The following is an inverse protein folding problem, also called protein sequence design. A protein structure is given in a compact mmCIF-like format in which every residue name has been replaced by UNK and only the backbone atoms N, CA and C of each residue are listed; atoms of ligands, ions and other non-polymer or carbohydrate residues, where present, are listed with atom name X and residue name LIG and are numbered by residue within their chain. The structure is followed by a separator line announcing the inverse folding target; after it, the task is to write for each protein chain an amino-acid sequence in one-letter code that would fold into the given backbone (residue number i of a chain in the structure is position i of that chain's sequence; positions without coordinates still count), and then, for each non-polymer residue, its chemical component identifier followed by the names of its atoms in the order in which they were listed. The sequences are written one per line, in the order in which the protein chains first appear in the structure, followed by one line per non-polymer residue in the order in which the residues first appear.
data_IF_837690120286
#
_entry.id   IF_837690120286
#
_cell.length_a   1.000
_cell.length_b   1.000
_cell.length_c   1.000
_cell.angle_alpha   90.00
_cell.angle_beta   90.00
_cell.angle_gamma   90.00
#
_symmetry.space_group_name_H-M   'P 1'
#
loop_
_entity.id
_entity.type
_entity.pdbx_description
1 polymer ?
#
# COMPACT_ATOMS: atom_id res chain seq x y z
N UNK A 1 2.14 25.13 12.10
CA UNK A 1 0.89 24.42 12.76
C UNK A 1 1.95 24.07 13.93
N UNK A 2 1.27 24.12 15.66
CA UNK A 2 1.88 23.63 16.51
C UNK A 2 1.79 22.27 17.02
N UNK A 3 3.31 21.39 17.29
CA UNK A 3 3.10 19.25 17.52
C UNK A 3 2.09 19.45 18.43
N UNK A 4 1.20 18.24 17.93
CA UNK A 4 0.12 17.18 18.98
C UNK A 4 1.14 17.30 20.16
N UNK A 5 0.12 16.76 21.55
CA UNK A 5 0.93 16.20 22.36
C UNK A 5 1.91 14.67 22.39
N UNK A 6 1.23 13.60 21.24
CA UNK A 6 2.20 12.57 21.04
C UNK A 6 3.65 13.05 20.11
N UNK A 7 3.64 14.18 19.53
CA UNK A 7 4.53 14.21 18.77
C UNK A 7 5.38 15.08 19.70
N UNK A 8 5.05 15.94 20.52
CA UNK A 8 6.32 16.67 21.62
C UNK A 8 6.29 16.17 22.49
N UNK A 9 5.87 14.30 22.80
CA UNK A 9 6.50 13.33 23.56
C UNK A 9 7.66 12.96 22.83
N UNK A 10 7.67 12.55 21.20
CA UNK A 10 8.71 12.15 20.56
C UNK A 10 9.78 12.95 20.69
N UNK A 11 9.59 14.41 20.65
CA UNK A 11 10.44 15.41 20.72
C UNK A 11 11.46 16.02 21.42
N UNK A 12 10.51 15.43 22.35
CA UNK A 12 11.54 16.02 24.04
C UNK A 12 12.57 14.64 24.66
N UNK A 13 11.93 13.45 23.79
CA UNK A 13 12.86 12.17 24.35
C UNK A 13 13.75 12.38 24.16
N UNK A 14 15.29 12.30 24.73
CA UNK A 14 16.57 12.74 24.70
C UNK A 14 17.39 11.03 24.29
N UNK A 15 17.17 10.27 24.20
CA UNK A 15 17.05 8.70 23.57
C UNK A 15 17.68 8.80 22.48
N UNK A 16 18.86 8.24 22.25
CA UNK A 16 19.58 8.35 21.14
C UNK A 16 18.90 7.48 19.44
N UNK A 17 18.75 6.83 19.85
CA UNK A 17 17.66 6.32 18.69
C UNK A 17 16.39 5.68 19.08
N UNK A 18 15.80 6.48 18.36
CA UNK A 18 13.52 6.64 18.82
C UNK A 18 13.02 6.01 17.65
N UNK A 19 11.88 5.08 17.78
CA UNK A 19 11.32 4.90 16.69
C UNK A 19 9.55 5.24 17.16
N UNK A 20 9.27 5.43 15.80
CA UNK A 20 8.03 5.81 16.07
C UNK A 20 7.10 5.41 14.94
N UNK A 21 6.74 4.18 15.75
CA UNK A 21 5.55 3.44 14.65
C UNK A 21 3.97 4.13 15.13
N UNK A 22 3.36 4.57 13.64
CA UNK A 22 2.25 5.36 14.00
C UNK A 22 0.92 5.33 12.59
N UNK A 23 0.11 5.43 13.11
CA UNK A 23 -1.26 5.28 12.11
C UNK A 23 -0.75 6.42 10.81
N UNK A 24 -1.50 6.25 9.29
CA UNK A 24 -1.07 7.51 8.44
C UNK A 24 -1.58 8.45 8.69
N UNK A 25 -1.34 9.87 8.16
CA UNK A 25 -1.64 11.38 8.54
C UNK A 25 -1.47 11.03 10.44
N UNK A 26 -0.60 10.58 10.72
CA UNK A 26 -0.63 11.23 12.41
C UNK A 26 0.90 12.86 12.36
N UNK A 27 1.19 12.73 11.01
CA UNK A 27 2.42 13.68 11.00
C UNK A 27 3.53 13.58 10.71
N UNK A 28 4.02 11.89 10.83
CA UNK A 28 5.26 11.58 10.92
C UNK A 28 6.60 13.04 9.82
N UNK A 29 6.13 12.77 8.76
CA UNK A 29 7.36 13.50 8.42
C UNK A 29 7.00 15.24 8.85
N UNK A 30 5.96 16.13 9.08
CA UNK A 30 6.03 17.03 9.90
C UNK A 30 6.95 17.10 11.04
N UNK A 31 7.06 16.02 11.74
CA UNK A 31 7.57 15.85 12.96
C UNK A 31 9.16 15.34 12.77
N UNK A 32 9.10 15.13 11.80
CA UNK A 32 10.93 14.22 11.36
C UNK A 32 11.77 16.06 10.84
N UNK A 33 10.97 16.99 10.15
CA UNK A 33 11.78 17.91 9.60
C UNK A 33 11.86 18.81 10.85
N UNK A 34 10.82 18.55 11.83
CA UNK A 34 10.71 19.87 12.92
C UNK A 34 11.91 18.97 14.10
N UNK A 35 12.22 17.72 14.34
CA UNK A 35 13.70 17.10 14.52
C UNK A 35 14.61 17.33 13.95
N UNK A 36 15.13 17.26 12.42
CA UNK A 36 16.00 18.61 11.54
C UNK A 36 15.85 19.59 11.88
N UNK A 37 15.29 20.27 12.17
CA UNK A 37 15.71 21.60 12.67
C UNK A 37 16.12 21.79 13.87
N UNK A 38 15.33 20.82 14.86
CA UNK A 38 16.19 20.91 16.25
C UNK A 38 17.81 21.00 16.63
N UNK A 39 18.00 19.74 15.35
CA UNK A 39 19.23 19.52 15.23
C UNK A 39 20.29 20.66 14.50
N UNK A 40 19.96 21.06 13.54
CA UNK A 40 20.12 21.84 12.51
C UNK A 40 20.34 23.14 13.17
N UNK A 41 20.23 23.94 14.67
CA UNK A 41 20.18 24.89 15.21
C UNK A 41 21.96 24.56 15.56
N UNK A 42 22.50 23.73 15.66
CA UNK A 42 23.84 23.84 16.05
C UNK A 42 24.82 23.62 14.97
N UNK A 43 25.84 24.52 14.81
CA UNK A 43 26.75 24.62 13.70
C UNK A 43 27.08 23.90 13.63
N UNK A 44 27.84 23.65 12.42
CA UNK A 44 28.72 22.69 11.67
C UNK A 44 28.04 21.29 11.64
N UNK A 45 26.55 20.95 11.68
CA UNK A 45 26.09 19.83 11.93
C UNK A 45 25.75 19.19 10.17
N UNK A 46 25.94 17.95 10.22
CA UNK A 46 25.63 17.21 9.13
C UNK A 46 23.91 16.47 9.29
N UNK A 47 22.77 16.36 8.78
CA UNK A 47 21.70 16.05 9.44
C UNK A 47 21.04 15.29 7.76
N UNK A 48 20.60 14.10 7.95
CA UNK A 48 20.00 13.83 6.84
C UNK A 48 18.22 13.46 7.21
N UNK A 49 17.59 13.05 6.17
CA UNK A 49 16.32 12.52 5.28
C UNK A 49 16.89 11.06 4.73
N UNK A 50 16.13 10.40 5.16
CA UNK A 50 16.52 8.94 4.47
C UNK A 50 15.17 8.56 4.27
N UNK A 51 14.74 8.21 2.91
CA UNK A 51 13.60 7.39 2.48
C UNK A 51 14.15 6.55 1.60
N UNK A 52 12.94 4.86 1.38
CA UNK A 52 13.13 4.15 0.71
C UNK A 52 14.01 4.25 -0.47
N UNK A 53 13.45 5.57 -1.34
CA UNK A 53 13.87 5.76 -2.90
C UNK A 53 14.15 7.79 -2.83
N UNK A 54 15.35 7.88 -3.51
CA UNK A 54 15.33 9.48 -3.84
C UNK A 54 14.25 10.12 -4.28
N UNK A 55 13.50 9.54 -4.99
CA UNK A 55 11.97 9.86 -5.67
C UNK A 55 11.06 10.10 -4.16
N UNK A 56 11.42 9.29 -3.67
CA UNK A 56 10.33 9.49 -1.87
C UNK A 56 10.61 10.61 -1.27
N UNK A 57 12.00 10.99 -0.71
CA UNK A 57 12.57 11.86 -0.35
C UNK A 57 11.89 12.98 -0.83
N UNK A 58 12.00 13.56 -2.30
CA UNK A 58 12.19 14.62 -3.00
C UNK A 58 10.32 14.74 -2.42
N UNK A 59 9.44 13.59 -2.87
CA UNK A 59 8.36 14.44 -3.20
C UNK A 59 7.36 14.57 -2.07
N UNK A 60 8.40 13.71 -0.96
CA UNK A 60 7.71 13.67 0.22
C UNK A 60 8.08 15.10 1.40
N UNK A 61 9.36 15.25 1.74
CA UNK A 61 9.47 15.97 2.40
C UNK A 61 10.67 17.55 1.73
N UNK A 62 11.19 16.93 0.61
CA UNK A 62 12.22 18.56 -0.11
C UNK A 62 11.24 19.86 0.15
N UNK A 63 9.57 19.69 -0.53
CA UNK A 63 9.13 21.18 -0.43
C UNK A 63 8.51 22.23 1.14
N UNK A 64 8.72 20.94 1.69
CA UNK A 64 8.23 21.05 3.03
C UNK A 64 9.38 21.58 4.06
N UNK A 65 10.22 21.17 3.92
CA UNK A 65 11.88 21.69 4.46
C UNK A 65 12.06 22.32 3.86
N UNK A 66 11.88 22.58 2.54
CA UNK A 66 12.64 24.09 2.33
C UNK A 66 11.82 25.23 2.25
N UNK A 67 10.43 24.69 2.63
CA UNK A 67 9.37 26.25 3.11
C UNK A 67 9.81 26.51 4.63
N UNK A 68 9.91 25.61 5.59
CA UNK A 68 10.13 25.71 6.61
C UNK A 68 11.76 26.40 6.87
N UNK A 69 13.00 25.84 6.40
CA UNK A 69 13.93 26.63 6.81
C UNK A 69 14.20 27.92 6.01
N UNK A 70 13.36 28.38 5.10
CA UNK A 70 13.67 29.93 4.42
C UNK A 70 12.73 30.60 6.03
N UNK A 71 11.40 29.94 5.99
CA UNK A 71 10.71 31.22 6.79
C UNK A 71 11.77 31.23 8.22
N UNK A 72 12.20 30.42 8.64
CA UNK A 72 13.36 30.65 9.51
C UNK A 72 14.54 31.44 9.41
N UNK A 73 14.74 32.12 7.77
CA UNK A 73 15.92 33.10 7.10
C UNK A 73 16.79 32.09 7.29
N UNK A 74 17.25 30.75 7.97
CA UNK A 74 18.18 29.94 8.34
C UNK A 74 18.99 29.83 6.79
N UNK A 75 18.28 29.68 5.89
CA UNK A 75 19.76 29.27 4.39
C UNK A 75 20.44 30.17 3.89
N UNK A 76 21.18 29.46 3.21
CA UNK A 76 23.10 30.17 2.65
C UNK A 76 22.79 29.71 1.36
N UNK A 77 22.75 28.30 1.20
CA UNK A 77 22.75 27.64 -0.22
C UNK A 77 21.23 26.83 -0.78
N UNK A 78 21.11 26.92 -1.74
CA UNK A 78 20.05 25.60 -1.74
C UNK A 78 20.88 24.60 -2.97
N UNK A 79 20.72 23.21 -2.92
CA UNK A 79 20.90 22.60 -4.28
C UNK A 79 19.82 21.60 -4.63
N UNK A 80 19.07 21.81 -5.57
CA UNK A 80 17.95 21.37 -6.21
C UNK A 80 18.25 19.96 -6.60
N UNK A 81 19.50 19.91 -7.49
CA UNK A 81 20.16 18.30 -7.92
C UNK A 81 20.63 17.49 -6.73
N UNK A 82 21.23 17.59 -5.95
CA UNK A 82 21.29 17.30 -4.08
C UNK A 82 20.81 17.00 -3.15
N UNK A 83 19.52 17.64 -3.67
CA UNK A 83 18.21 17.89 -2.50
C UNK A 83 18.94 18.13 -1.16
N UNK A 84 19.53 19.28 -1.25
CA UNK A 84 20.40 19.82 -0.13
C UNK A 84 20.80 21.14 0.34
N UNK A 85 20.71 21.58 1.88
CA UNK A 85 20.41 23.00 2.10
C UNK A 85 22.07 23.25 3.09
N UNK A 86 22.46 24.10 2.51
CA UNK A 86 23.48 24.44 3.48
C UNK A 86 23.08 25.88 3.96
N UNK A 87 23.25 25.50 5.38
CA UNK A 87 22.46 26.55 6.61
C UNK A 87 23.75 28.31 6.93
N UNK A 88 23.50 28.97 7.06
CA UNK A 88 23.79 30.49 7.52
C UNK A 88 25.12 29.74 8.45
N UNK A 89 24.90 28.97 9.20
CA UNK A 89 26.17 28.36 10.38
C UNK A 89 26.51 27.16 10.28
N UNK A 90 27.00 26.79 9.06
CA UNK A 90 27.48 26.20 8.08
C UNK A 90 26.71 24.57 8.21
N UNK A 91 25.94 24.06 8.92
CA UNK A 91 24.96 22.71 8.83
C UNK A 91 24.49 22.28 7.37
N UNK A 92 24.86 20.99 7.54
CA UNK A 92 24.11 20.48 5.86
C UNK A 92 23.36 19.48 5.91
N UNK A 93 21.99 20.04 5.71
CA UNK A 93 21.09 19.00 5.63
C UNK A 93 21.06 18.52 4.31
N UNK A 94 20.68 17.16 4.00
CA UNK A 94 20.31 16.05 2.68
C UNK A 94 19.28 15.37 2.79
N UNK A 95 18.68 15.11 1.94
CA UNK A 95 17.95 14.16 1.39
C UNK A 95 18.29 13.36 0.44
N UNK A 96 18.56 12.07 1.45
CA UNK A 96 18.88 10.57 0.45
C UNK A 96 17.71 9.46 0.34
N UNK A 97 18.13 8.82 -0.89
CA UNK A 97 17.67 7.14 -1.07
C UNK A 97 18.18 6.04 -0.35
N UNK A 98 17.50 5.32 0.37
CA UNK A 98 18.07 3.52 0.69
C UNK A 98 18.45 3.34 -0.43
N UNK A 99 17.76 3.55 -2.15
CA UNK A 99 17.83 2.27 -3.01
C UNK A 99 18.91 2.20 -2.97
N UNK A 100 20.35 3.11 -3.19
CA UNK A 100 21.35 2.70 -3.78
C UNK A 100 22.29 3.10 -1.97
N UNK A 101 21.84 1.67 -1.59
CA UNK A 101 22.91 2.23 -0.13
C UNK A 101 24.46 2.03 0.22
N UNK A 102 24.68 1.62 -0.91
CA UNK A 102 26.29 2.19 -0.90
C UNK A 102 26.97 3.73 -0.80
N UNK A 103 26.11 4.33 -1.90
CA UNK A 103 26.31 5.79 -1.83
C UNK A 103 26.25 6.16 -0.43
N UNK A 104 26.13 5.66 0.70
CA UNK A 104 25.52 6.46 1.71
C UNK A 104 26.65 6.21 2.67
N UNK A 105 27.56 5.54 2.37
CA UNK A 105 29.17 5.60 3.01
C UNK A 105 29.88 6.71 3.38
N UNK A 106 31.13 6.76 4.01
CA UNK A 106 32.08 8.02 4.21
C UNK A 106 31.28 9.09 4.79
N UNK A 107 30.50 9.24 5.67
CA UNK A 107 30.23 10.21 6.05
C UNK A 107 29.57 10.26 7.63
N UNK A 108 30.13 11.24 8.22
CA UNK A 108 29.95 11.39 10.09
C UNK A 108 28.41 11.65 10.07
N UNK A 109 27.62 11.90 10.53
CA UNK A 109 26.03 12.44 10.79
C UNK A 109 25.82 12.43 11.86
N UNK A 110 25.15 13.75 12.49
CA UNK A 110 24.72 14.35 13.66
C UNK A 110 23.26 13.45 13.99
N UNK A 111 22.92 13.55 12.89
CA UNK A 111 21.02 13.51 13.17
C UNK A 111 20.91 12.39 11.67
N UNK A 112 20.15 11.47 11.89
CA UNK A 112 19.27 10.98 10.99
C UNK A 112 17.85 10.65 10.66
N UNK A 113 17.15 11.31 10.13
CA UNK A 113 15.45 10.14 9.68
C UNK A 113 15.68 9.48 9.23
N UNK A 114 15.06 8.09 9.74
CA UNK A 114 14.30 7.13 8.19
C UNK A 114 12.87 7.42 8.06
N UNK A 115 12.73 7.50 7.10
CA UNK A 115 10.96 7.61 6.79
C UNK A 115 10.58 6.60 6.27
N UNK A 116 9.33 5.85 6.56
CA UNK A 116 8.76 4.53 6.03
C UNK A 116 10.20 3.46 5.78
N UNK A 117 10.49 3.57 7.24
CA UNK A 117 11.65 2.72 6.99
C UNK A 117 11.33 0.86 7.39
N UNK A 118 9.90 0.79 7.51
CA UNK A 118 9.27 -0.64 7.52
C UNK A 118 10.20 -1.11 5.74
N UNK A 119 10.28 0.05 5.10
CA UNK A 119 10.50 -0.34 3.29
C UNK A 119 11.74 -0.30 3.38
N UNK A 120 12.69 0.03 4.17
CA UNK A 120 14.31 0.11 3.97
C UNK A 120 14.55 -1.14 4.54
N UNK A 121 15.74 -1.82 3.08
CA UNK A 121 16.17 -2.93 3.81
C UNK A 121 17.38 -3.02 4.88
N UNK A 122 17.20 -3.78 6.06
CA UNK A 122 18.05 -4.05 7.57
C UNK A 122 19.23 -3.87 6.81
N UNK A 123 20.02 -4.04 5.73
CA UNK A 123 21.73 -3.91 5.58
C UNK A 123 22.12 -2.52 5.77
N UNK A 124 20.95 -1.95 5.00
CA UNK A 124 21.40 -0.16 4.70
C UNK A 124 21.31 0.43 6.31
N UNK A 125 20.75 0.25 7.05
CA UNK A 125 21.32 0.44 8.76
C UNK A 125 21.99 -0.13 9.28
N UNK A 126 22.29 -1.66 9.08
CA UNK A 126 23.21 -1.85 10.04
C UNK A 126 24.63 -1.96 9.75
N UNK A 127 24.87 -1.93 8.30
CA UNK A 127 25.97 -2.14 7.76
C UNK A 127 26.63 -0.62 7.12
N UNK A 128 25.63 0.30 6.93
CA UNK A 128 26.08 2.00 6.00
C UNK A 128 25.43 3.03 7.05
N UNK A 129 23.74 2.63 7.29
CA UNK A 129 23.61 4.37 8.47
C UNK A 129 24.13 4.23 9.70
N UNK A 130 24.26 2.89 10.36
CA UNK A 130 24.35 2.97 11.73
C UNK A 130 25.99 3.09 12.15
N UNK A 131 27.05 2.53 11.44
CA UNK A 131 28.36 3.12 11.59
C UNK A 131 28.60 4.80 11.03
N UNK A 132 28.05 5.83 10.13
CA UNK A 132 27.85 6.86 10.41
C UNK A 132 28.20 7.77 11.31
N UNK A 133 26.80 7.29 12.42
CA UNK A 133 27.04 7.93 14.01
C UNK A 133 27.58 7.68 14.58
N UNK A 134 28.99 6.98 14.62
CA UNK A 134 29.59 6.44 15.34
C UNK A 134 30.94 7.18 16.02
N UNK A 135 31.09 8.45 15.28
CA UNK A 135 32.17 9.31 15.70
C UNK A 135 31.46 10.27 16.10
N UNK A 136 30.27 10.86 15.72
CA UNK A 136 29.56 12.35 16.26
C UNK A 136 28.67 11.83 17.32
N UNK A 137 28.90 9.95 18.03
CA UNK A 137 27.81 10.19 18.88
C UNK A 137 26.11 10.74 18.13
N UNK A 138 25.90 10.62 16.69
CA UNK A 138 24.82 10.79 16.34
C UNK A 138 23.94 10.58 16.70
N UNK A 139 22.18 10.79 16.41
CA UNK A 139 21.04 10.61 16.69
C UNK A 139 20.54 10.12 15.59
N UNK A 140 19.30 9.05 15.80
CA UNK A 140 18.36 8.57 15.11
C UNK A 140 16.59 8.58 15.07
N UNK A 141 16.23 9.23 14.30
CA UNK A 141 14.58 9.12 14.56
C UNK A 141 14.00 8.10 13.38
N UNK A 142 13.61 6.99 13.68
CA UNK A 142 13.10 5.82 13.16
C UNK A 142 11.09 6.46 12.64
N UNK A 143 10.71 6.47 11.42
CA UNK A 143 9.38 6.96 11.27
C UNK A 143 9.08 5.87 9.75
N UNK A 144 7.32 5.18 10.59
CA UNK A 144 6.91 4.24 9.78
C UNK A 144 5.37 3.81 10.46
N UNK A 145 4.89 3.66 9.33
CA UNK A 145 3.40 2.62 9.79
C UNK A 145 3.88 1.21 9.86
N UNK A 146 3.90 0.67 10.62
CA UNK A 146 3.47 -1.06 10.70
C UNK A 146 3.04 -1.70 9.15
N UNK A 147 4.45 -2.60 9.13
CA UNK A 147 4.38 -3.68 7.96
C UNK A 147 4.44 -5.32 8.35
N UNK A 148 3.57 -5.83 8.68
CA UNK A 148 3.60 -7.11 9.36
C UNK A 148 4.92 -7.00 10.25
N UNK A 149 5.73 -8.22 10.73
CA UNK A 149 6.49 -8.43 11.49
C UNK A 149 7.94 -8.51 10.64
N UNK A 150 8.28 -7.30 10.74
CA UNK A 150 9.45 -7.34 9.94
C UNK A 150 10.54 -6.57 10.66
N UNK A 151 11.34 -5.98 10.01
CA UNK A 151 12.59 -5.23 10.19
C UNK A 151 12.33 -3.75 11.36
N UNK A 152 10.46 -3.83 11.31
CA UNK A 152 10.36 -2.14 12.22
C UNK A 152 9.78 -2.64 13.24
N UNK A 153 9.42 -3.76 13.11
CA UNK A 153 8.92 -4.15 14.53
C UNK A 153 9.85 -4.99 15.50
N UNK A 154 11.01 -5.28 14.74
CA UNK A 154 12.41 -5.69 15.83
C UNK A 154 12.75 -4.45 16.26
N UNK A 155 12.99 -3.47 15.36
CA UNK A 155 13.58 -1.93 15.79
C UNK A 155 12.95 -1.34 16.78
N UNK A 156 11.20 -1.42 16.51
CA UNK A 156 9.85 -1.42 17.88
C UNK A 156 10.41 -2.33 18.79
N UNK A 157 10.22 -3.31 18.73
CA UNK A 157 10.00 -4.29 20.29
C UNK A 157 11.80 -4.16 20.95
N UNK A 158 13.06 -3.61 20.74
CA UNK A 158 14.46 -3.82 21.03
C UNK A 158 13.80 -3.20 22.65
N UNK A 159 14.80 -3.59 23.20
CA UNK A 159 14.93 -3.30 24.69
C UNK A 159 16.39 -2.97 24.96
N UNK A 160 16.83 -1.58 25.00
CA UNK A 160 18.04 -1.23 24.85
C UNK A 160 18.09 0.46 25.55
N UNK A 161 18.94 0.65 26.46
CA UNK A 161 18.36 2.14 27.47
C UNK A 161 19.04 3.16 26.45
N UNK A 162 19.72 3.06 25.20
CA UNK A 162 19.71 3.88 24.17
C UNK A 162 18.36 4.73 23.01
N UNK A 163 17.31 3.16 23.52
CA UNK A 163 16.73 3.15 22.24
C UNK A 163 15.02 3.97 23.49
N UNK A 164 14.48 4.42 22.58
CA UNK A 164 12.93 4.11 23.30
C UNK A 164 12.06 4.46 21.69
N UNK A 165 10.79 3.20 22.08
CA UNK A 165 9.94 3.47 21.24
C UNK A 165 8.35 4.13 21.37
N UNK A 166 7.72 4.47 20.41
CA UNK A 166 6.63 5.14 20.44
C UNK A 166 5.45 4.73 19.98
N UNK A 167 4.41 4.34 19.92
CA UNK A 167 3.04 3.89 18.71
C UNK A 167 2.37 4.75 19.08
N UNK A 168 1.53 5.48 17.96
CA UNK A 168 0.22 6.29 18.17
C UNK A 168 -0.22 5.77 17.04
N UNK A 169 -1.96 6.18 17.08
CA UNK A 169 -3.26 5.98 15.99
C UNK A 169 -3.19 7.22 15.54
N UNK A 170 -3.58 7.19 14.17
CA UNK A 170 -4.20 8.45 13.39
C UNK A 170 -4.72 9.08 14.01
N UNK A 171 -5.53 9.09 14.85
CA UNK A 171 -6.72 9.55 16.04
C UNK A 171 -6.16 10.64 16.62
N UNK A 172 -4.56 10.32 17.43
CA UNK A 172 -4.00 10.63 18.01
C UNK A 172 -3.17 11.84 17.56
N UNK A 173 -3.03 11.59 16.43
CA UNK A 173 -2.26 12.44 15.46
C UNK A 173 -2.87 13.58 15.42
N UNK A 174 -4.22 13.56 15.49
CA UNK A 174 -5.23 14.99 15.61
C UNK A 174 -5.34 15.56 14.30
N UNK A 175 -4.27 15.07 12.98
CA UNK A 175 -4.82 15.34 11.75
C UNK A 175 -6.45 14.47 10.82
N UNK A 176 -6.87 14.20 11.56
CA UNK A 176 -8.18 13.57 10.90
C UNK A 176 -9.48 13.11 11.76
N UNK A 177 -10.76 13.70 11.54
CA UNK A 177 -11.67 13.60 11.73
C UNK A 177 -12.04 12.24 12.45
N UNK A 178 -12.35 12.05 13.49
CA UNK A 178 -13.44 10.94 13.38
C UNK A 178 -14.44 10.16 13.35
N UNK A 179 -15.01 11.48 12.31
CA UNK A 179 -16.03 11.02 10.95
C UNK A 179 -15.39 10.04 10.22
N UNK A 180 -13.75 10.63 9.54
CA UNK A 180 -13.46 10.11 8.38
C UNK A 180 -12.99 8.49 9.18
N UNK A 181 -12.13 8.52 10.16
CA UNK A 181 -11.71 7.06 10.72
C UNK A 181 -12.80 6.38 10.87
N UNK A 182 -14.13 6.66 10.94
CA UNK A 182 -15.23 5.54 10.57
C UNK A 182 -15.74 5.59 9.50
N UNK A 183 -15.71 6.00 8.31
CA UNK A 183 -15.67 6.01 7.27
C UNK A 183 -14.52 4.85 6.75
N UNK A 184 -13.47 5.17 7.13
CA UNK A 184 -12.16 4.44 6.54
C UNK A 184 -12.68 2.85 7.51
N UNK A 185 -13.34 2.49 8.21
CA UNK A 185 -14.12 1.61 8.58
C UNK A 185 -15.17 0.57 7.62
N UNK A 186 -15.62 1.57 7.22
CA UNK A 186 -16.32 0.73 5.50
C UNK A 186 -15.97 0.50 4.71
N UNK A 187 -14.97 1.11 4.53
CA UNK A 187 -14.31 0.62 3.22
C UNK A 187 -12.95 0.00 3.37
N UNK A 188 -13.01 -0.26 4.40
CA UNK A 188 -11.33 -1.49 4.53
C UNK A 188 -11.89 -2.86 5.61
N UNK A 189 -10.77 -3.99 5.22
CA UNK A 189 -10.81 -5.41 5.59
C UNK A 189 -10.15 -4.81 7.54
N UNK A 190 -10.57 -5.53 8.73
CA UNK A 190 -10.04 -4.97 9.77
C UNK A 190 -8.18 -5.43 10.12
N UNK A 191 -7.66 -5.94 9.20
CA UNK A 191 -6.10 -6.17 9.06
C UNK A 191 -5.58 -4.64 9.14
N UNK A 192 -6.03 -4.95 7.45
CA UNK A 192 -5.59 -2.99 7.03
C UNK A 192 -6.25 -1.54 7.87
N UNK A 193 -7.33 -1.98 8.39
CA UNK A 193 -7.40 -0.98 9.42
C UNK A 193 -6.45 -1.04 10.51
N UNK A 194 -6.62 -1.84 11.09
CA UNK A 194 -5.79 -1.98 12.61
C UNK A 194 -4.30 -1.54 12.21
N UNK A 195 -3.78 -1.82 10.91
CA UNK A 195 -2.18 -1.31 10.10
C UNK A 195 -1.98 -0.31 9.97
N UNK A 196 -3.47 0.59 9.23
CA UNK A 196 -2.69 1.88 8.66
C UNK A 196 -3.27 2.76 9.65
N UNK A 197 -4.72 2.51 10.39
CA UNK A 197 -5.28 3.61 11.16
C UNK A 197 -4.73 3.25 12.54
N UNK A 198 -4.77 2.18 13.34
CA UNK A 198 -4.29 1.72 14.43
C UNK A 198 -3.00 1.40 15.19
N UNK A 199 -1.65 1.80 13.82
CA UNK A 199 -0.83 1.24 14.18
C UNK A 199 -0.38 0.07 14.93
N UNK A 200 -1.84 -1.22 14.56
CA UNK A 200 -0.69 -2.38 14.99
C UNK A 200 -0.12 -3.14 13.65
N UNK A 201 0.53 -4.05 14.49
CA UNK A 201 1.59 -5.15 13.96
C UNK A 201 0.76 -6.13 13.54
N UNK A 202 0.26 -6.36 12.09
CA UNK A 202 -0.19 -7.14 12.04
C UNK A 202 0.01 -8.67 11.09
N UNK A 203 -0.11 -10.07 11.74
CA UNK A 203 0.72 -11.18 11.05
C UNK A 203 -0.25 -11.46 9.95
N UNK A 204 0.44 -11.66 8.84
CA UNK A 204 -0.25 -12.10 7.20
C UNK A 204 0.13 -13.65 6.82
N UNK A 205 0.97 -14.16 7.81
CA UNK A 205 1.13 -15.50 7.71
C UNK A 205 -0.30 -16.52 7.15
N UNK A 206 -0.29 -17.13 6.39
CA UNK A 206 -1.79 -18.41 5.99
C UNK A 206 -2.34 -17.38 5.02
N UNK A 207 -3.48 -17.52 5.08
CA UNK A 207 -4.47 -17.97 3.73
C UNK A 207 -4.92 -16.27 3.83
N UNK A 208 -4.61 -16.34 2.37
CA UNK A 208 -4.29 -14.48 1.99
C UNK A 208 -6.07 -13.77 1.93
N UNK A 209 -7.12 -14.61 1.66
CA UNK A 209 -8.48 -14.11 2.19
C UNK A 209 -9.11 -14.39 3.28
N UNK A 210 -8.69 -14.05 4.46
CA UNK A 210 -8.89 -14.87 6.17
C UNK A 210 -10.15 -14.12 6.22
N UNK A 211 -10.90 -12.75 5.35
CA UNK A 211 -11.91 -12.71 5.98
C UNK A 211 -13.50 -13.45 5.19
N UNK A 212 -12.74 -14.37 4.90
CA UNK A 212 -13.82 -15.19 3.90
C UNK A 212 -14.73 -16.28 5.31
N UNK A 213 -15.94 -16.40 4.97
CA UNK A 213 -16.60 -17.25 5.89
C UNK A 213 -17.35 -17.85 5.31
N UNK A 214 -17.63 -19.39 4.94
CA UNK A 214 -18.33 -19.96 4.60
C UNK A 214 -20.23 -19.63 4.93
N UNK A 215 -20.60 -20.10 6.15
CA UNK A 215 -21.83 -19.06 6.49
C UNK A 215 -22.25 -17.88 5.99
N UNK A 216 -21.57 -17.09 6.37
CA UNK A 216 -21.64 -15.63 5.72
C UNK A 216 -21.46 -15.14 4.14
N UNK A 217 -20.57 -16.12 3.39
CA UNK A 217 -20.06 -15.57 2.13
C UNK A 217 -20.71 -16.19 0.96
N UNK A 218 -21.37 -17.61 1.07
CA UNK A 218 -21.72 -19.19 0.33
C UNK A 218 -23.24 -19.04 0.80
N UNK A 219 -23.99 -18.41 -0.66
CA UNK A 219 -25.20 -18.66 -1.01
C UNK A 219 -25.60 -19.61 -1.81
N UNK A 220 -26.97 -20.26 -1.48
CA UNK A 220 -27.37 -21.02 -2.30
C UNK A 220 -27.85 -20.67 -3.99
N UNK A 221 -28.57 -19.70 -3.89
CA UNK A 221 -29.33 -18.87 -5.40
C UNK A 221 -29.19 -17.51 -5.51
N UNK A 222 -29.05 -17.20 -6.26
CA UNK A 222 -28.89 -15.68 -6.55
C UNK A 222 -30.47 -15.17 -7.38
N UNK A 223 -31.26 -14.48 -6.85
CA UNK A 223 -32.85 -14.74 -7.43
C UNK A 223 -33.07 -13.45 -7.99
N UNK A 224 -32.33 -12.80 -8.16
CA UNK A 224 -32.87 -11.24 -8.81
C UNK A 224 -32.49 -11.71 -10.65
N UNK A 225 -33.53 -10.81 -11.06
CA UNK A 225 -33.30 -10.87 -12.30
C UNK A 225 -32.03 -9.39 -12.41
N UNK A 226 -31.21 -9.78 -13.55
CA UNK A 226 -29.79 -8.84 -13.90
C UNK A 226 -29.90 -8.52 -15.19
N UNK A 227 -29.65 -7.24 -16.16
CA UNK A 227 -29.28 -7.23 -17.06
C UNK A 227 -27.38 -7.55 -17.63
N UNK A 228 -26.75 -7.02 -16.47
CA UNK A 228 -25.71 -6.97 -16.81
C UNK A 228 -24.59 -7.81 -16.01
N UNK A 229 -23.78 -8.47 -16.90
CA UNK A 229 -23.06 -9.10 -16.00
C UNK A 229 -21.29 -8.60 -15.92
N UNK A 230 -20.92 -8.83 -14.15
CA UNK A 230 -19.21 -8.06 -14.61
C UNK A 230 -18.53 -9.21 -14.19
N UNK A 231 -17.27 -9.27 -15.19
CA UNK A 231 -16.86 -10.71 -15.25
C UNK A 231 -15.01 -10.01 -15.43
N UNK A 232 -14.39 -10.46 -14.20
CA UNK A 232 -13.21 -10.38 -13.70
C UNK A 232 -12.34 -11.46 -14.59
N UNK A 233 -11.25 -11.17 -15.63
CA UNK A 233 -10.37 -12.02 -16.40
C UNK A 233 -9.37 -11.95 -16.04
N UNK A 234 -8.70 -13.51 -15.87
CA UNK A 234 -7.08 -13.76 -15.81
C UNK A 234 -6.66 -14.27 -17.36
N UNK A 235 -5.74 -13.30 -17.73
CA UNK A 235 -5.34 -14.20 -19.19
C UNK A 235 -4.47 -15.59 -19.34
N UNK A 236 -4.07 -15.97 -18.14
CA UNK A 236 -3.34 -17.26 -18.46
C UNK A 236 -3.83 -18.33 -19.13
N UNK A 237 -2.79 -18.81 -19.76
CA UNK A 237 -2.95 -19.86 -21.42
C UNK A 237 -3.45 -21.09 -20.04
N UNK A 238 -2.98 -21.66 -18.98
CA UNK A 238 -2.74 -23.08 -18.27
C UNK A 238 -3.21 -22.97 -16.82
N UNK A 239 -4.64 -22.41 -16.29
CA UNK A 239 -5.89 -22.54 -17.45
C UNK A 239 -6.58 -21.06 -17.20
N UNK A 240 -7.01 -20.68 -18.63
CA UNK A 240 -7.73 -19.29 -18.39
C UNK A 240 -8.83 -18.95 -17.95
N UNK A 241 -8.79 -18.50 -16.40
CA UNK A 241 -10.26 -18.24 -15.81
C UNK A 241 -10.68 -16.66 -15.59
N UNK A 242 -11.99 -16.86 -15.67
CA UNK A 242 -13.24 -15.61 -15.18
C UNK A 242 -14.06 -15.82 -14.40
N UNK A 243 -14.48 -14.81 -13.34
CA UNK A 243 -15.11 -14.57 -12.43
C UNK A 243 -16.00 -13.83 -12.82
N UNK A 244 -17.10 -14.40 -12.84
CA UNK A 244 -18.87 -14.04 -13.43
C UNK A 244 -19.59 -13.80 -11.93
N UNK A 245 -20.00 -11.83 -12.07
CA UNK A 245 -20.45 -11.28 -10.84
C UNK A 245 -21.72 -10.47 -11.30
N UNK A 246 -22.70 -10.19 -10.46
CA UNK A 246 -23.50 -9.07 -10.52
C UNK A 246 -23.69 -8.30 -9.48
N UNK A 247 -23.50 -7.30 -9.85
CA UNK A 247 -23.14 -5.76 -9.10
C UNK A 247 -24.22 -4.55 -8.40
N UNK A 248 -25.01 -5.17 -6.98
CA UNK A 248 -26.20 -5.26 -7.11
C UNK A 248 -26.36 -3.53 -5.71
N UNK A 249 -26.50 -2.61 -5.29
CA UNK A 249 -26.33 -2.03 -4.23
C UNK A 249 -24.77 -2.10 -3.52
N UNK A 250 -23.57 -1.54 -4.34
CA UNK A 250 -22.58 -1.82 -3.31
C UNK A 250 -22.06 -3.38 -2.84
N UNK A 251 -22.99 -4.34 -3.25
CA UNK A 251 -22.63 -5.99 -3.03
C UNK A 251 -22.49 -6.88 -4.45
N UNK A 252 -21.78 -7.82 -4.10
CA UNK A 252 -21.12 -8.70 -5.32
C UNK A 252 -21.69 -10.05 -5.19
N UNK A 253 -22.44 -10.24 -5.91
CA UNK A 253 -22.65 -11.66 -5.82
C UNK A 253 -21.73 -12.05 -7.46
N UNK A 254 -20.98 -13.18 -6.67
CA UNK A 254 -20.63 -14.08 -7.59
C UNK A 254 -21.62 -15.53 -8.05
N UNK A 255 -21.97 -15.47 -9.59
CA UNK A 255 -22.72 -16.37 -9.74
C UNK A 255 -22.35 -17.27 -10.71
N UNK A 256 -21.38 -17.47 -11.31
CA UNK A 256 -20.92 -18.34 -12.15
C UNK A 256 -19.22 -18.29 -12.35
N UNK A 257 -18.62 -19.31 -12.40
CA UNK A 257 -16.84 -19.08 -12.83
C UNK A 257 -16.59 -19.89 -14.15
N UNK A 258 -15.45 -19.77 -14.97
CA UNK A 258 -15.46 -20.04 -16.07
C UNK A 258 -14.12 -20.73 -16.28
N UNK A 259 -13.60 -21.91 -16.95
CA UNK A 259 -12.47 -21.89 -16.64
C UNK A 259 -11.96 -22.91 -17.80
N UNK A 260 -11.29 -23.05 -18.85
CA UNK A 260 -11.00 -23.52 -19.61
C UNK A 260 -9.54 -23.35 -20.04
N UNK A 261 -8.64 -24.77 -20.30
CA UNK A 261 -7.63 -24.93 -20.42
C UNK A 261 -6.73 -25.07 -21.83
N UNK A 262 -5.95 -24.79 -21.68
CA UNK A 262 -5.04 -24.76 -23.03
C UNK A 262 -5.72 -23.46 -24.19
N UNK A 263 -6.21 -22.65 -23.78
CA UNK A 263 -7.28 -21.99 -24.41
C UNK A 263 -6.35 -20.55 -24.74
N UNK A 264 -7.23 -19.81 -25.72
CA UNK A 264 -7.07 -18.86 -25.84
C UNK A 264 -8.53 -17.88 -25.77
N UNK A 265 -7.66 -16.27 -26.02
CA UNK A 265 -8.94 -15.26 -25.76
C UNK A 265 -10.27 -15.32 -26.62
N UNK A 266 -10.45 -15.86 -27.72
CA UNK A 266 -11.34 -16.18 -28.21
C UNK A 266 -11.97 -17.56 -27.99
N UNK A 267 -11.60 -18.28 -27.79
CA UNK A 267 -13.01 -19.36 -26.88
C UNK A 267 -13.27 -18.62 -25.43
N UNK A 268 -12.64 -18.12 -24.71
CA UNK A 268 -13.21 -17.76 -23.93
C UNK A 268 -14.30 -16.60 -24.14
N UNK A 269 -14.23 -15.75 -24.97
CA UNK A 269 -15.02 -15.11 -25.76
C UNK A 269 -16.36 -15.55 -25.86
N UNK A 270 -16.38 -16.89 -26.59
CA UNK A 270 -17.19 -17.54 -27.17
C UNK A 270 -18.04 -18.08 -26.23
N UNK A 271 -17.55 -18.82 -25.46
CA UNK A 271 -18.15 -19.22 -24.35
C UNK A 271 -18.82 -18.26 -23.16
N UNK A 272 -18.58 -16.89 -22.83
CA UNK A 272 -18.99 -15.73 -22.14
C UNK A 272 -20.51 -15.74 -23.06
N UNK A 273 -20.53 -15.73 -24.06
CA UNK A 273 -21.27 -15.20 -25.02
C UNK A 273 -22.10 -16.27 -25.30
N UNK A 274 -21.94 -17.34 -25.50
CA UNK A 274 -22.66 -18.68 -25.41
C UNK A 274 -24.05 -18.49 -24.22
N UNK A 275 -23.04 -18.71 -22.66
CA UNK A 275 -23.55 -18.86 -21.45
C UNK A 275 -24.15 -17.60 -20.93
N UNK A 276 -23.65 -16.25 -21.94
CA UNK A 276 -24.78 -15.31 -21.04
C UNK A 276 -25.44 -14.50 -22.74
N UNK A 277 -26.29 -14.99 -23.47
CA UNK A 277 -26.93 -14.40 -24.39
C UNK A 277 -27.96 -13.28 -24.01
N UNK A 278 -27.75 -12.36 -24.60
CA UNK A 278 -28.54 -11.10 -24.37
C UNK A 278 -27.85 -9.65 -23.75
N UNK A 279 -26.99 -10.66 -22.73
CA UNK A 279 -26.67 -9.53 -21.56
C UNK A 279 -25.83 -8.28 -21.83
N UNK A 280 -25.61 -7.64 -21.16
CA UNK A 280 -24.77 -6.10 -20.97
C UNK A 280 -23.52 -7.00 -20.71
N UNK A 281 -22.39 -7.35 -21.42
CA UNK A 281 -21.13 -7.96 -20.57
C UNK A 281 -19.92 -6.56 -20.68
N UNK A 282 -19.40 -6.36 -19.43
CA UNK A 282 -18.44 -5.39 -18.75
C UNK A 282 -17.17 -6.45 -18.10
N UNK A 283 -16.42 -6.71 -18.82
CA UNK A 283 -15.52 -7.10 -18.44
C UNK A 283 -13.81 -6.41 -17.92
N UNK A 284 -13.36 -7.07 -16.65
CA UNK A 284 -12.09 -6.61 -15.94
C UNK A 284 -10.75 -7.21 -16.48
N UNK A 285 -10.32 -7.08 -17.23
CA UNK A 285 -9.03 -8.11 -18.15
C UNK A 285 -7.92 -7.36 -16.85
N UNK A 286 -6.77 -8.38 -17.27
CA UNK A 286 -5.63 -8.39 -16.72
C UNK A 286 -5.41 -7.24 -17.09
N UNK A 287 -4.29 -6.06 -16.85
CA UNK A 287 -3.57 -5.23 -17.74
C UNK A 287 -2.53 -5.60 -18.52
N UNK A 288 -1.71 -6.18 -18.10
CA UNK A 288 -0.92 -7.02 -18.73
C UNK A 288 -1.44 -7.30 -20.36
N UNK A 289 -2.63 -7.57 -20.07
CA UNK A 289 -3.38 -7.91 -21.67
C UNK A 289 -3.36 -6.56 -23.22
N UNK A 290 -2.91 -5.91 -22.35
CA UNK A 290 -2.02 -4.50 -23.45
C UNK A 290 -1.25 -4.94 -24.06
N UNK A 291 -0.50 -5.88 -24.13
CA UNK A 291 0.49 -6.62 -24.54
C UNK A 291 0.32 -7.21 -25.58
N UNK A 292 0.97 -7.21 -26.84
CA UNK A 292 0.97 -7.47 -28.29
C UNK A 292 1.07 -8.95 -28.61
N UNK A 293 0.31 -9.98 -28.86
CA UNK A 293 0.62 -11.30 -29.04
C UNK A 293 1.00 -11.85 -30.43
N UNK A 294 1.79 -12.46 -31.18
CA UNK A 294 1.86 -13.06 -32.47
C UNK A 294 1.20 -14.17 -32.78
N UNK A 295 0.76 -14.82 -31.55
CA UNK A 295 -0.57 -15.77 -32.01
C UNK A 295 -1.74 -15.15 -32.59
N UNK A 296 -2.14 -13.60 -31.75
CA UNK A 296 -3.41 -13.25 -32.41
C UNK A 296 -3.17 -12.32 -33.39
N UNK A 297 -2.61 -12.74 -34.63
CA UNK A 297 -2.67 -11.41 -35.72
C UNK A 297 -1.54 -10.43 -35.62
N UNK A 298 -0.94 -10.37 -34.25
CA UNK A 298 -0.77 -8.47 -33.75
C UNK A 298 -1.92 -7.55 -33.10
N UNK A 299 -3.00 -8.13 -32.63
CA UNK A 299 -3.81 -7.68 -31.79
C UNK A 299 -3.28 -8.05 -30.34
N UNK A 300 -4.19 -7.22 -29.77
CA UNK A 300 -4.00 -7.67 -28.03
C UNK A 300 -5.27 -8.17 -27.70
N UNK A 301 -5.29 -8.91 -26.08
CA UNK A 301 -6.24 -9.58 -25.79
C UNK A 301 -7.68 -8.30 -25.46
N UNK A 302 -7.30 -7.19 -25.47
CA UNK A 302 -8.25 -5.73 -25.12
C UNK A 302 -9.01 -6.00 -26.45
N UNK A 303 -8.55 -5.59 -27.16
CA UNK A 303 -9.05 -5.33 -28.46
C UNK A 303 -10.13 -6.76 -29.11
N UNK A 304 -9.56 -7.81 -29.06
CA UNK A 304 -10.23 -8.80 -29.14
C UNK A 304 -11.45 -8.85 -28.21
N UNK A 305 -11.59 -8.91 -27.45
CA UNK A 305 -12.64 -8.33 -25.77
C UNK A 305 -13.78 -7.26 -26.73
N UNK A 306 -13.29 -5.92 -27.15
CA UNK A 306 -13.60 -4.77 -27.63
C UNK A 306 -14.84 -5.23 -28.77
N UNK A 307 -13.61 -5.85 -29.68
CA UNK A 307 -14.43 -6.52 -31.11
C UNK A 307 -15.78 -7.33 -31.30
N UNK A 308 -15.68 -7.79 -29.76
CA UNK A 308 -16.43 -8.98 -29.64
C UNK A 308 -17.89 -8.69 -28.98
N UNK A 309 -18.43 -6.83 -28.44
CA UNK A 309 -18.69 -6.16 -28.02
C UNK A 309 -19.03 -5.73 -26.40
N UNK A 310 -17.87 -6.25 -25.97
CA UNK A 310 -18.02 -5.79 -24.57
C UNK A 310 -17.14 -4.48 -23.96
N UNK A 311 -17.87 -4.43 -22.52
CA UNK A 311 -17.38 -2.97 -22.33
C UNK A 311 -16.20 -3.41 -21.32
N UNK A 312 -14.94 -2.80 -21.89
CA UNK A 312 -13.59 -3.73 -21.47
C UNK A 312 -13.48 -2.30 -20.36
N UNK A 313 -13.48 -2.72 -19.20
CA UNK A 313 -12.59 -1.81 -17.87
C UNK A 313 -11.53 -2.21 -17.50
N UNK A 314 -10.38 -1.39 -17.59
CA UNK A 314 -8.90 -1.88 -17.36
C UNK A 314 -8.59 -0.43 -17.04
N UNK A 315 -7.48 -0.62 -15.98
CA UNK A 315 -6.55 0.49 -15.14
C UNK A 315 -5.45 0.49 -16.36
N UNK A 316 -5.53 1.98 -16.36
CA UNK A 316 -3.81 2.58 -16.58
C UNK A 316 -2.55 1.53 -16.65
N UNK A 317 -2.42 1.45 -15.38
CA UNK A 317 -1.82 0.73 -14.38
C UNK A 317 -1.67 -0.25 -13.73
N UNK A 318 -1.28 -1.58 -13.59
CA UNK A 318 -2.09 -2.30 -12.91
C UNK A 318 -1.93 -2.28 -11.28
N UNK A 319 -2.92 -2.23 -10.96
CA UNK A 319 -3.01 -1.93 -8.93
C UNK A 319 -2.17 -3.23 -8.72
N UNK A 320 -1.46 -2.69 -7.16
CA UNK A 320 -0.49 -3.55 -6.49
C UNK A 320 -1.21 -4.83 -6.03
N UNK A 321 -0.91 -5.59 -6.32
CA UNK A 321 -1.70 -7.45 -5.73
C UNK A 321 -2.01 -7.19 -4.33
N UNK A 322 -1.32 -6.59 -3.29
CA UNK A 322 -1.74 -6.04 -1.84
C UNK A 322 -3.15 -4.79 -2.04
N UNK A 323 -3.17 -4.12 -3.07
CA UNK A 323 -4.29 -3.36 -3.04
C UNK A 323 -5.60 -4.35 -3.41
N UNK A 324 -5.28 -5.05 -4.38
CA UNK A 324 -6.69 -6.17 -5.27
C UNK A 324 -6.84 -7.19 -3.74
N UNK A 325 -5.95 -7.71 -3.14
CA UNK A 325 -6.38 -8.46 -1.71
C UNK A 325 -6.99 -7.75 -1.03
N UNK A 326 -6.73 -6.62 -0.33
CA UNK A 326 -7.35 -5.86 0.64
C UNK A 326 -8.62 -5.47 -0.02
N UNK A 327 -9.04 -5.04 -1.32
CA UNK A 327 -10.67 -4.79 -1.57
C UNK A 327 -10.98 -5.45 -1.37
N UNK A 328 -10.65 -7.50 -1.81
CA UNK A 328 -11.84 -8.53 -1.93
C UNK A 328 -11.53 -8.70 -0.62
N UNK A 329 -10.61 -8.38 0.40
CA UNK A 329 -10.85 -9.02 1.82
C UNK A 329 -12.08 -7.88 2.53
N UNK A 330 -12.39 -6.21 2.61
CA UNK A 330 -13.01 -5.30 2.89
C UNK A 330 -14.64 -5.80 2.47
N UNK A 331 -14.33 -6.27 1.08
CA UNK A 331 -16.03 -6.71 0.52
C UNK A 331 -16.68 -8.25 1.07
N UNK A 332 -15.20 -8.91 1.81
CA UNK A 332 -15.69 -10.08 2.25
C UNK A 332 -16.47 -10.16 3.55
N UNK A 333 -15.49 -8.93 4.74
CA UNK A 333 -16.44 -8.31 5.70
C UNK A 333 -14.96 -7.48 6.22
N UNK A 334 -15.45 -6.09 6.16
CA UNK A 334 -15.09 -4.80 6.61
C UNK A 334 -14.97 -4.73 8.13
N UNK A 335 -13.75 -3.50 8.16
CA UNK A 335 -13.97 -3.42 9.73
C UNK A 335 -15.15 -3.07 10.35
N UNK A 336 -16.70 -3.08 10.13
CA UNK A 336 -17.50 -3.10 10.70
C UNK A 336 -18.14 -4.44 10.48
N UNK A 337 -17.65 -5.42 10.56
CA UNK A 337 -18.19 -6.60 10.41
C UNK A 337 -19.10 -6.64 8.99
N UNK A 338 -19.42 -5.48 8.27
CA UNK A 338 -20.28 -6.20 7.15
C UNK A 338 -20.09 -6.73 6.17
N UNK A 339 -20.54 -7.50 5.75
CA UNK A 339 -20.19 -8.61 4.34
C UNK A 339 -21.38 -8.13 3.44
N UNK A 340 -20.32 -7.77 1.73
CA UNK A 340 -20.62 -7.00 1.05
C UNK A 340 -20.11 -8.07 -0.50
N UNK A 341 -19.56 -9.32 -0.17
CA UNK A 341 -19.14 -10.21 -1.53
C UNK A 341 -20.13 -11.60 -1.07
N UNK A 342 -20.49 -11.77 -1.54
CA UNK A 342 -21.03 -13.42 -1.96
C UNK A 342 -20.83 -14.62 -2.57
N UNK A 343 -20.77 -15.37 -2.92
CA UNK A 343 -20.36 -16.86 -3.59
C UNK A 343 -21.44 -17.98 -3.62
N UNK A 344 -22.32 -17.70 -5.05
CA UNK A 344 -22.83 -18.92 -5.64
C UNK A 344 -22.27 -20.42 -5.34
N UNK A 345 -22.91 -21.14 -3.86
CA UNK A 345 -22.62 -22.79 -3.66
C UNK A 345 -21.51 -23.44 -5.21
N UNK A 346 -22.71 -23.09 -6.20
CA UNK A 346 -22.21 -24.05 -7.80
C UNK A 346 -20.52 -23.51 -8.04
N UNK A 347 -19.76 -22.09 -7.74
CA UNK A 347 -18.28 -22.04 -7.63
C UNK A 347 -17.76 -22.35 -7.20
N UNK A 348 -17.23 -23.68 -7.36
CA UNK A 348 -16.77 -24.26 -6.57
C UNK A 348 -14.85 -24.18 -6.53
N UNK A 349 -14.62 -24.11 -7.58
CA UNK A 349 -13.29 -23.62 -8.08
C UNK A 349 -12.77 -22.39 -7.04
N UNK A 350 -13.66 -21.23 -7.45
CA UNK A 350 -13.60 -19.80 -6.56
C UNK A 350 -13.52 -19.81 -4.84
N UNK A 351 -14.86 -20.68 -4.77
CA UNK A 351 -14.01 -21.13 -3.47
C UNK A 351 -12.92 -21.81 -2.82
N UNK A 352 -12.57 -23.08 -3.30
CA UNK A 352 -11.26 -23.42 -3.19
C UNK A 352 -10.45 -22.52 -3.69
N UNK A 353 -10.15 -21.78 -4.57
CA UNK A 353 -9.32 -20.89 -4.56
C UNK A 353 -8.99 -19.73 -3.25
N UNK A 354 -10.16 -19.26 -3.05
CA UNK A 354 -10.42 -18.10 -1.84
C UNK A 354 -9.80 -18.75 -0.55
N UNK A 355 -9.90 -20.52 -0.14
CA UNK A 355 -9.56 -20.93 1.19
C UNK A 355 -8.19 -21.24 1.11
N UNK A 356 -8.05 -21.22 0.07
CA UNK A 356 -6.34 -22.19 -0.22
C UNK A 356 -5.39 -21.81 -0.62
N UNK A 357 -5.86 -19.95 -1.43
CA UNK A 357 -4.11 -19.36 -1.63
C UNK A 357 -3.91 -18.94 -0.16
N UNK A 358 -2.29 -18.95 -0.15
CA UNK A 358 -1.47 -18.71 0.91
C UNK A 358 -0.52 -17.69 0.45
N UNK A 359 0.32 -17.14 1.69
CA UNK A 359 1.22 -16.50 1.31
C UNK A 359 2.40 -17.19 1.08
N UNK A 360 3.81 -16.74 0.40
CA UNK A 360 5.00 -17.59 0.24
C UNK A 360 5.75 -17.40 2.36
N UNK A 361 6.11 -18.47 2.54
CA UNK A 361 6.81 -18.87 3.93
C UNK A 361 7.31 -17.71 4.17
N UNK A 362 7.21 -16.83 5.34
CA UNK A 362 8.05 -15.48 5.42
C UNK A 362 7.85 -14.14 4.65
N UNK A 363 6.98 -14.17 3.64
CA UNK A 363 6.72 -12.90 3.00
C UNK A 363 5.25 -12.79 2.83
N UNK A 364 4.98 -11.39 2.33
CA UNK A 364 4.00 -10.90 2.11
C UNK A 364 3.34 -11.39 0.11
N UNK A 365 3.82 -12.06 -0.30
CA UNK A 365 3.89 -12.31 -2.28
C UNK A 365 3.25 -13.59 -1.79
N UNK A 366 1.79 -13.52 -2.59
CA UNK A 366 0.85 -14.83 -2.59
C UNK A 366 1.97 -16.14 -3.68
N UNK A 367 1.32 -17.21 -2.84
CA UNK A 367 1.79 -18.08 -3.47
C UNK A 367 1.26 -18.37 -5.03
N UNK A 368 2.25 -18.50 -5.65
CA UNK A 368 1.44 -19.07 -7.44
C UNK A 368 1.68 -20.33 -7.48
N UNK A 369 2.55 -21.30 -7.48
CA UNK A 369 3.08 -22.45 -7.33
C UNK A 369 1.71 -23.18 -7.23
N UNK A 370 0.79 -23.25 -6.46
CA UNK A 370 -0.12 -23.51 -5.79
C UNK A 370 -1.42 -23.66 -7.34
N UNK A 371 -1.19 -22.68 -7.85
CA UNK A 371 -2.15 -22.66 -9.17
C UNK A 371 -3.33 -22.20 -8.42
N UNK A 372 -3.49 -21.49 -7.39
CA UNK A 372 -5.39 -20.80 -6.76
C UNK A 372 -5.32 -19.54 -6.95
N UNK A 373 -4.51 -18.88 -7.87
CA UNK A 373 -4.15 -17.66 -7.52
C UNK A 373 -5.15 -17.20 -9.00
N UNK A 374 -5.40 -17.65 -10.15
CA UNK A 374 -5.86 -17.60 -11.29
C UNK A 374 -7.48 -17.09 -11.58
N UNK A 375 -8.55 -17.70 -10.17
CA UNK A 375 -9.56 -17.14 -10.15
C UNK A 375 -9.94 -15.82 -8.91
N UNK A 376 -8.37 -15.62 -7.94
CA UNK A 376 -8.36 -14.88 -7.14
C UNK A 376 -7.55 -13.55 -8.14
N UNK A 377 -7.08 -13.89 -9.20
CA UNK A 377 -6.45 -12.89 -9.59
C UNK A 377 -7.56 -11.93 -10.82
N UNK A 378 -8.12 -12.97 -10.86
CA UNK A 378 -9.47 -12.29 -11.67
C UNK A 378 -10.61 -12.15 -10.92
N UNK A 379 -10.78 -12.09 -9.70
CA UNK A 379 -12.09 -11.84 -8.71
C UNK A 379 -11.37 -10.27 -8.35
N UNK A 380 -9.61 -10.59 -7.89
CA UNK A 380 -9.08 -9.17 -7.60
C UNK A 380 -9.06 -7.99 -9.00
N UNK A 381 -8.97 -8.03 -9.80
CA UNK A 381 -9.22 -6.98 -10.69
C UNK A 381 -10.36 -6.74 -11.36
N UNK A 382 -11.69 -7.15 -10.53
CA UNK A 382 -13.06 -6.73 -10.82
C UNK A 382 -13.23 -5.95 -9.88
N UNK A 383 -13.37 -6.46 -8.39
CA UNK A 383 -12.98 -5.90 -7.21
C UNK A 383 -12.60 -4.40 -6.76
N UNK A 384 -11.08 -4.66 -7.10
CA UNK A 384 -10.25 -3.70 -7.27
C UNK A 384 -10.69 -2.42 -7.85
N UNK A 385 -11.30 -2.41 -9.24
CA UNK A 385 -11.87 -1.53 -9.86
C UNK A 385 -12.95 -0.79 -9.73
N UNK A 386 -13.73 -1.60 -9.31
CA UNK A 386 -15.39 -1.20 -8.41
C UNK A 386 -15.21 -0.64 -7.15
N UNK A 387 -14.19 -1.03 -6.67
CA UNK A 387 -14.39 -0.96 -5.20
C UNK A 387 -12.85 -0.60 -4.39
N UNK A 388 -11.94 0.27 -4.90
CA UNK A 388 -10.62 0.51 -4.75
C UNK A 388 -10.53 0.99 -3.44
N UNK A 389 -9.42 0.28 -2.39
CA UNK A 389 -9.34 0.49 -1.29
C UNK A 389 -8.35 2.04 -1.10
N UNK A 390 -8.94 3.08 -1.18
CA UNK A 390 -9.06 4.67 -1.15
C UNK A 390 -7.92 4.91 -0.67
N UNK A 391 -6.34 5.00 -1.16
CA UNK A 391 -5.31 5.81 -0.90
C UNK A 391 -4.98 6.90 -0.88
N UNK A 392 -6.15 8.10 -1.41
CA UNK A 392 -5.98 9.12 -1.73
C UNK A 392 -6.96 10.10 -1.04
N UNK A 393 -6.06 10.27 0.41
CA UNK A 393 -6.73 11.45 0.71
C UNK A 393 -5.67 13.02 -0.29
N UNK A 394 -6.33 13.45 -0.95
CA UNK A 394 -6.83 14.73 -1.18
C UNK A 394 -6.26 15.17 -0.07
N UNK A 395 -5.27 16.00 -0.07
CA UNK A 395 -5.22 17.36 0.79
C UNK A 395 -5.87 18.61 0.94
N UNK A 396 -6.54 19.18 1.34
CA UNK A 396 -8.14 19.65 1.59
C UNK A 396 -7.14 21.19 1.08
N UNK A 397 -7.24 21.82 0.10
CA UNK A 397 -6.73 22.57 -0.40
C UNK A 397 -6.64 24.49 0.06
N UNK A 398 -7.86 24.14 0.57
CA UNK A 398 -8.11 25.28 2.04
C UNK A 398 -7.22 25.05 3.30
N UNK A 399 -6.40 24.28 3.85
CA UNK A 399 -5.58 24.37 4.48
C UNK A 399 -4.33 24.39 4.34
N UNK A 400 -3.59 25.47 3.12
CA UNK A 400 -2.66 26.22 2.72
C UNK A 400 -2.51 27.33 3.79
N UNK A 401 -1.85 26.93 4.84
CA UNK A 401 -0.58 27.87 5.83
C UNK A 401 -1.53 28.98 5.70
N UNK A 402 -1.85 29.65 6.91
CA UNK A 402 -2.21 30.66 7.18
C UNK A 402 -1.16 31.24 8.42
#
# INVERSE_FOLDING_TARGET
MPLTEPQREVIQCNKRFRVLISGRRFGKTFLAIQEMAKFARFPNQRVWYVSPSYRQSKTICWDMLKEMMLRHRWVKRINESDLSLLLKNNTLISLKGADNDQSLRGVGLNFIVLDEFADIKPQAWYEVLRPTLSDTLGHALFCSSPKGFNFAYDLYSKRDPEWQSFKYTTLEGGQVSESEIEQAKNDLDERTFQQEYLATFVNYAGIIYYNFDRDKNIIENYKNSYNTVHIGQDFNIDPMAAVVSVIENDKIYIIDEIQIWSSNTNEMIDEIKNRYPNKKIVIYPDPSSKARKTSAGGMTDLALLKNAGFEVRVRNKAPLVRDRINAVNSKFKNAKGINSLYVLKSCKNVIKSIERQIYKEGTNVPDKDSGYDHFNDALGYMVEYNFPVKRDFKPNPLQRWS
#
